data_IF_414392391866
#
_entry.id   IF_414392391866
#
_cell.length_a   1.000
_cell.length_b   1.000
_cell.length_c   1.000
_cell.angle_alpha   90.00
_cell.angle_beta   90.00
_cell.angle_gamma   90.00
#
_symmetry.space_group_name_H-M   'P 1'
#
loop_
_entity.id
_entity.type
_entity.pdbx_description
1 polymer ?
#
# COMPACT_ATOMS: atom_id res chain seq x y z
N UNK A 1 -19.79 20.23 21.38
CA UNK A 1 -20.58 19.97 20.56
C UNK A 1 -21.49 18.93 21.00
N UNK A 2 -22.33 18.74 21.63
CA UNK A 2 -22.78 17.16 22.21
C UNK A 2 -22.94 15.94 21.19
N UNK A 3 -22.64 14.75 21.29
CA UNK A 3 -22.57 13.96 20.28
C UNK A 3 -24.10 13.23 20.26
N UNK A 4 -24.59 13.28 20.61
CA UNK A 4 -25.77 12.53 20.92
C UNK A 4 -26.74 14.20 20.76
N UNK A 5 -27.59 14.16 19.40
CA UNK A 5 -28.34 15.19 19.00
C UNK A 5 -29.91 15.80 19.75
N UNK A 6 -30.11 14.62 20.81
CA UNK A 6 -31.36 15.10 21.01
C UNK A 6 -30.75 15.57 22.58
N UNK A 7 -32.19 16.35 22.53
CA UNK A 7 -32.31 17.38 24.14
C UNK A 7 -32.98 16.19 25.21
N UNK A 8 -33.64 16.59 26.38
CA UNK A 8 -34.42 15.59 27.44
C UNK A 8 -35.69 15.72 26.69
N UNK A 9 -36.06 17.07 26.22
CA UNK A 9 -37.39 17.38 25.46
C UNK A 9 -37.60 16.52 24.42
N UNK A 10 -37.27 16.01 23.44
CA UNK A 10 -36.96 15.50 22.35
C UNK A 10 -36.71 13.92 22.71
N UNK A 11 -36.52 13.72 23.18
CA UNK A 11 -36.19 12.14 24.31
C UNK A 11 -37.68 12.02 24.58
N UNK A 12 -37.54 12.83 25.79
CA UNK A 12 -39.36 13.17 26.22
C UNK A 12 -40.53 12.66 25.61
N UNK A 13 -40.43 13.33 24.23
CA UNK A 13 -41.24 13.37 23.08
C UNK A 13 -41.77 12.06 22.13
N UNK A 14 -40.24 12.03 22.07
CA UNK A 14 -40.22 10.30 21.27
C UNK A 14 -40.48 9.02 22.42
N UNK A 15 -40.65 9.43 23.21
CA UNK A 15 -40.97 8.01 24.65
C UNK A 15 -42.60 8.19 24.31
N UNK A 16 -42.75 9.15 24.76
CA UNK A 16 -44.88 9.62 24.82
C UNK A 16 -44.88 9.25 23.45
N UNK A 17 -44.63 9.55 22.47
CA UNK A 17 -44.86 8.94 20.92
C UNK A 17 -45.56 7.45 20.97
N UNK A 18 -44.49 6.69 21.61
CA UNK A 18 -44.39 5.08 21.77
C UNK A 18 -44.68 4.40 22.82
N UNK A 19 -45.13 5.54 23.65
CA UNK A 19 -46.09 5.01 24.69
C UNK A 19 -45.42 3.72 26.17
N UNK A 20 -44.09 4.34 26.14
CA UNK A 20 -42.69 3.85 26.82
C UNK A 20 -42.73 5.44 28.05
N UNK A 21 -42.52 4.66 29.07
CA UNK A 21 -42.30 5.50 30.30
C UNK A 21 -40.56 5.98 30.42
N UNK A 22 -39.59 5.34 29.98
CA UNK A 22 -38.58 5.45 30.12
C UNK A 22 -37.69 4.77 28.79
N UNK A 23 -36.81 5.52 28.81
CA UNK A 23 -35.12 4.54 28.02
C UNK A 23 -35.11 3.27 28.49
N UNK A 24 -35.07 3.45 29.54
CA UNK A 24 -34.70 1.53 30.03
C UNK A 24 -35.41 0.48 29.94
N UNK A 25 -36.71 0.99 29.86
CA UNK A 25 -38.15 0.41 29.33
C UNK A 25 -37.83 -0.20 27.57
N UNK A 26 -36.80 0.41 26.98
CA UNK A 26 -36.58 0.30 25.39
C UNK A 26 -35.70 -0.70 25.18
N UNK A 27 -35.37 -1.17 26.31
CA UNK A 27 -34.42 -2.70 26.58
C UNK A 27 -34.23 -3.42 27.24
N UNK A 28 -35.69 -3.79 28.01
CA UNK A 28 -36.59 -4.82 28.64
C UNK A 28 -36.26 -5.83 27.95
N UNK A 29 -35.82 -6.46 26.68
CA UNK A 29 -35.56 -7.31 26.07
C UNK A 29 -34.56 -8.38 26.06
N UNK A 30 -33.66 -7.14 26.49
CA UNK A 30 -32.01 -8.01 26.95
C UNK A 30 -31.91 -8.24 28.49
N UNK A 31 -31.98 -9.90 28.32
CA UNK A 31 -31.72 -10.94 29.38
C UNK A 31 -30.90 -9.72 30.49
N UNK A 32 -31.25 -9.57 32.17
CA UNK A 32 -30.45 -8.73 32.94
C UNK A 32 -29.29 -9.18 32.96
N UNK A 33 -28.95 -10.97 32.94
CA UNK A 33 -27.31 -11.16 32.86
C UNK A 33 -26.74 -11.37 32.01
N UNK A 34 -27.27 -10.90 30.82
CA UNK A 34 -26.24 -9.98 30.01
C UNK A 34 -26.15 -8.77 29.91
N UNK A 35 -26.79 -7.91 30.71
CA UNK A 35 -26.15 -6.29 30.79
C UNK A 35 -24.94 -5.96 31.60
N UNK A 36 -23.99 -5.32 30.92
CA UNK A 36 -23.20 -4.70 31.54
C UNK A 36 -23.51 -4.37 33.11
N UNK A 37 -23.18 -4.49 34.04
CA UNK A 37 -23.17 -3.93 35.42
C UNK A 37 -22.49 -2.32 35.54
N UNK A 38 -22.14 -2.11 34.51
CA UNK A 38 -20.76 -1.07 34.64
C UNK A 38 -19.73 -0.90 33.36
N UNK A 39 -19.22 0.16 33.13
CA UNK A 39 -18.08 -0.16 32.60
C UNK A 39 -16.75 0.16 33.38
N UNK A 40 -16.31 -0.93 33.86
CA UNK A 40 -14.87 -0.97 34.72
C UNK A 40 -13.96 -0.56 34.02
N UNK A 41 -13.17 -0.09 34.77
CA UNK A 41 -11.72 0.99 33.81
C UNK A 41 -12.01 2.19 32.47
N UNK A 42 -12.69 2.20 32.24
CA UNK A 42 -13.48 3.53 31.67
C UNK A 42 -12.76 4.63 32.74
N UNK A 43 -12.16 5.95 32.00
CA UNK A 43 -11.75 6.78 33.09
C UNK A 43 -13.13 7.84 33.15
N UNK A 44 -13.29 8.82 33.37
CA UNK A 44 -14.22 10.07 33.98
C UNK A 44 -14.59 10.91 32.43
N UNK A 45 -15.25 10.86 31.70
CA UNK A 45 -15.12 11.57 30.37
C UNK A 45 -14.68 13.10 30.40
N UNK A 46 -13.80 13.51 29.69
CA UNK A 46 -12.98 14.55 29.45
C UNK A 46 -14.28 15.75 28.50
N UNK A 47 -13.93 16.81 28.61
CA UNK A 47 -14.31 17.86 27.65
C UNK A 47 -13.43 18.16 26.46
N UNK A 48 -14.07 18.22 25.09
CA UNK A 48 -12.96 18.89 24.32
C UNK A 48 -12.34 19.02 23.60
N UNK A 49 -11.68 20.35 24.79
CA UNK A 49 -10.74 20.53 25.40
C UNK A 49 -9.57 19.81 25.83
N UNK A 50 -9.92 19.33 26.81
CA UNK A 50 -9.04 18.66 27.35
C UNK A 50 -8.57 17.32 26.87
N UNK A 51 -9.41 17.20 25.81
CA UNK A 51 -8.85 15.27 24.89
C UNK A 51 -8.14 16.13 24.19
N UNK A 52 -8.28 17.30 23.27
CA UNK A 52 -7.64 17.72 22.26
C UNK A 52 -6.01 18.26 23.14
N UNK A 53 -5.65 18.34 24.50
CA UNK A 53 -4.95 18.83 25.12
C UNK A 53 -3.60 16.88 25.28
N UNK A 54 -4.82 16.57 25.55
CA UNK A 54 -3.56 14.90 25.67
C UNK A 54 -3.56 14.14 25.03
N UNK A 55 -4.16 14.26 23.72
CA UNK A 55 -3.93 14.04 22.88
C UNK A 55 -2.33 14.96 21.88
N UNK A 56 -2.67 16.12 22.10
CA UNK A 56 -1.44 16.71 21.91
C UNK A 56 -0.34 16.35 22.59
N UNK A 57 -0.11 16.13 23.68
CA UNK A 57 0.86 16.27 24.46
C UNK A 57 1.33 14.48 24.27
N UNK A 58 0.48 13.78 23.96
CA UNK A 58 1.11 12.85 23.61
C UNK A 58 2.10 12.62 21.95
N UNK A 59 1.17 13.32 21.58
CA UNK A 59 1.78 12.90 19.89
C UNK A 59 3.20 13.66 19.68
N UNK A 60 3.21 14.95 20.71
CA UNK A 60 4.96 15.59 21.06
C UNK A 60 5.86 14.54 21.27
N UNK A 61 5.48 13.62 22.32
CA UNK A 61 5.89 12.30 22.69
C UNK A 61 7.07 11.61 21.33
N UNK A 62 6.50 11.81 20.30
CA UNK A 62 7.34 10.60 18.99
C UNK A 62 7.64 11.29 18.41
N UNK A 63 8.16 12.82 18.59
CA UNK A 63 9.17 13.22 17.92
C UNK A 63 9.20 13.77 16.66
N UNK A 64 10.01 14.73 15.60
CA UNK A 64 9.66 14.46 13.99
C UNK A 64 11.12 14.25 13.72
N UNK A 65 11.83 12.97 13.57
CA UNK A 65 12.64 12.41 12.83
C UNK A 65 12.83 12.49 11.53
N UNK A 66 14.04 12.80 10.98
CA UNK A 66 14.55 12.61 10.04
C UNK A 66 14.09 11.21 8.73
N UNK A 67 13.49 10.62 8.04
CA UNK A 67 13.32 9.34 7.69
C UNK A 67 13.83 9.03 6.80
N UNK A 68 14.99 8.19 6.42
CA UNK A 68 15.20 7.44 5.41
C UNK A 68 15.20 5.51 5.42
N UNK A 69 14.20 5.72 6.06
CA UNK A 69 13.84 3.77 5.80
C UNK A 69 13.25 3.56 4.36
N UNK A 70 12.26 4.21 4.30
CA UNK A 70 11.55 2.94 2.74
C UNK A 70 11.18 2.04 3.45
N UNK A 71 11.22 0.96 2.62
CA UNK A 71 10.63 -0.42 2.69
C UNK A 71 9.43 -0.51 2.37
N UNK A 72 8.33 0.20 1.65
CA UNK A 72 7.27 0.52 0.60
C UNK A 72 6.43 1.07 1.63
N UNK A 73 7.19 1.90 2.26
CA UNK A 73 6.35 2.84 3.32
C UNK A 73 7.48 4.64 2.89
N UNK A 74 6.87 5.84 2.21
CA UNK A 74 7.93 6.79 1.72
C UNK A 74 7.28 7.98 2.64
N UNK A 75 8.19 8.98 3.01
CA UNK A 75 7.92 10.08 3.33
C UNK A 75 8.54 11.31 1.96
N UNK A 76 7.41 11.31 1.05
CA UNK A 76 6.96 12.06 0.11
C UNK A 76 5.92 13.32 0.48
N UNK A 77 6.23 14.19 0.03
CA UNK A 77 5.67 15.40 -0.31
C UNK A 77 4.14 15.55 -0.59
N UNK A 78 3.33 15.82 0.30
CA UNK A 78 2.05 16.46 0.24
C UNK A 78 1.30 17.68 -0.50
N UNK A 79 0.63 18.19 -1.61
CA UNK A 79 0.75 19.89 -1.74
C UNK A 79 -0.27 19.92 -0.45
N UNK A 80 -0.68 21.00 0.26
CA UNK A 80 -1.84 20.78 1.38
C UNK A 80 -3.31 20.74 0.87
N UNK A 81 -3.51 21.43 -0.43
CA UNK A 81 -4.93 20.81 -1.19
C UNK A 81 -5.07 19.50 -0.92
N UNK A 82 -4.17 18.89 -1.14
CA UNK A 82 -4.98 17.58 -0.98
C UNK A 82 -5.81 17.14 0.30
N UNK A 83 -5.10 17.57 1.36
CA UNK A 83 -5.88 16.95 2.34
C UNK A 83 -7.14 18.14 3.12
N UNK A 84 -6.61 19.64 2.10
CA UNK A 84 -7.56 20.00 2.60
C UNK A 84 -9.44 20.03 2.07
N UNK A 85 -8.70 19.57 0.78
CA UNK A 85 -10.52 19.34 0.11
C UNK A 85 -10.58 17.49 0.64
N UNK A 86 -9.94 16.56 0.78
CA UNK A 86 -9.85 15.07 0.88
C UNK A 86 -10.92 15.04 2.21
N UNK A 87 -10.73 16.02 3.34
CA UNK A 87 -11.16 16.46 4.80
C UNK A 87 -12.46 17.47 4.62
N UNK A 88 -12.91 17.41 3.44
CA UNK A 88 -14.70 18.70 3.54
C UNK A 88 -15.75 17.31 3.72
N UNK A 89 -16.43 17.95 4.20
CA UNK A 89 -17.94 16.75 4.79
C UNK A 89 -18.39 16.11 3.07
N UNK A 90 -18.60 16.98 2.51
CA UNK A 90 -19.08 15.66 1.08
C UNK A 90 -18.28 14.38 0.69
N UNK A 91 -17.03 14.48 1.10
CA UNK A 91 -16.19 13.23 0.72
C UNK A 91 -15.87 12.47 2.30
N UNK A 92 -15.36 13.36 2.94
CA UNK A 92 -14.97 12.74 4.39
C UNK A 92 -16.31 11.66 5.39
N UNK A 93 -17.63 12.49 5.26
CA UNK A 93 -18.93 11.70 5.91
C UNK A 93 -19.50 10.66 5.23
N UNK A 94 -19.35 10.76 3.55
CA UNK A 94 -20.19 9.85 3.17
C UNK A 94 -19.41 8.65 3.01
N UNK A 95 -20.38 7.63 2.66
CA UNK A 95 -20.19 6.21 2.68
C UNK A 95 -20.11 5.49 0.86
N UNK A 96 -20.27 3.98 1.16
CA UNK A 96 -20.47 3.54 -0.25
C UNK A 96 -21.55 4.00 -1.24
N UNK A 97 -20.98 4.81 -2.26
CA UNK A 97 -21.89 5.20 -3.04
C UNK A 97 -22.92 4.35 -3.80
N UNK A 98 -24.10 3.57 -2.84
CA UNK A 98 -24.97 3.15 -3.46
C UNK A 98 -26.07 3.86 -4.13
N UNK A 99 -26.43 5.28 -3.57
CA UNK A 99 -27.20 5.69 -4.60
C UNK A 99 -26.84 6.31 -5.60
N UNK A 100 -26.50 6.18 -6.73
CA UNK A 100 -25.78 6.52 -7.39
C UNK A 100 -26.05 7.98 -7.82
N UNK A 101 -27.36 8.34 -8.26
CA UNK A 101 -28.32 9.70 -8.37
C UNK A 101 -27.90 10.76 -7.38
N UNK A 102 -27.81 10.36 -6.03
CA UNK A 102 -27.15 11.56 -5.18
C UNK A 102 -25.70 11.30 -5.02
N UNK A 103 -24.25 10.67 -5.61
CA UNK A 103 -23.37 10.05 -5.30
C UNK A 103 -21.95 10.38 -6.41
N UNK A 104 -22.94 11.34 -7.61
CA UNK A 104 -21.81 11.28 -8.65
C UNK A 104 -20.66 11.88 -8.59
N UNK A 105 -20.85 13.01 -7.80
CA UNK A 105 -18.96 13.40 -7.35
C UNK A 105 -17.99 12.47 -6.95
N UNK A 106 -18.40 11.50 -6.14
CA UNK A 106 -17.72 10.68 -5.36
C UNK A 106 -17.23 9.41 -6.71
N UNK A 107 -18.55 9.28 -6.91
CA UNK A 107 -18.24 8.35 -8.04
C UNK A 107 -17.70 8.80 -9.79
N UNK A 108 -17.25 9.62 -9.89
CA UNK A 108 -16.47 10.18 -10.86
C UNK A 108 -14.99 10.46 -10.39
N UNK A 109 -14.73 11.12 -8.75
CA UNK A 109 -13.90 10.62 -8.00
C UNK A 109 -13.30 8.92 -8.76
N UNK A 110 -14.08 7.98 -8.14
CA UNK A 110 -13.45 6.50 -8.39
C UNK A 110 -12.87 6.43 -9.82
N UNK A 111 -13.97 6.99 -10.70
CA UNK A 111 -13.71 6.63 -12.42
C UNK A 111 -12.64 7.54 -12.79
N UNK A 112 -11.52 8.50 -12.00
CA UNK A 112 -11.24 9.54 -12.80
C UNK A 112 -9.86 8.55 -12.01
N UNK A 113 -9.73 7.91 -10.37
CA UNK A 113 -8.78 7.45 -10.04
C UNK A 113 -8.08 6.11 -10.74
N UNK A 114 -9.39 5.63 -11.20
CA UNK A 114 -9.64 4.16 -12.18
C UNK A 114 -9.05 4.27 -13.30
N UNK A 115 -9.09 5.61 -14.20
CA UNK A 115 -8.66 6.10 -15.36
C UNK A 115 -6.88 6.21 -15.34
N UNK A 116 -6.57 7.11 -13.93
CA UNK A 116 -4.95 7.35 -13.88
C UNK A 116 -4.34 6.12 -13.69
N UNK A 117 -4.76 5.57 -12.33
CA UNK A 117 -4.39 4.06 -12.79
C UNK A 117 -4.04 3.03 -13.38
N UNK A 118 -4.91 3.01 -14.54
CA UNK A 118 -5.22 2.43 -15.35
C UNK A 118 -3.83 2.98 -16.70
N UNK A 119 -3.66 4.30 -17.18
CA UNK A 119 -2.88 5.40 -18.00
C UNK A 119 -1.24 4.97 -17.41
N UNK A 120 -1.28 4.99 -15.52
CA UNK A 120 -0.10 4.57 -14.98
C UNK A 120 0.34 2.93 -14.84
N UNK A 121 -0.36 2.39 -15.20
CA UNK A 121 0.03 0.73 -15.36
C UNK A 121 -0.07 0.29 -16.87
N UNK A 122 -0.56 1.33 -17.36
CA UNK A 122 -0.87 0.55 -19.00
C UNK A 122 -1.50 -0.59 -19.28
N UNK A 123 -2.12 -0.76 -18.14
CA UNK A 123 -3.49 -1.56 -18.20
C UNK A 123 -4.81 -1.08 -18.38
N UNK A 124 -5.90 -2.22 -18.76
CA UNK A 124 -7.03 -1.96 -19.09
C UNK A 124 -8.14 -1.51 -18.10
N UNK A 125 -8.16 -2.21 -16.81
CA UNK A 125 -9.10 -1.67 -15.45
C UNK A 125 -8.51 -1.73 -14.78
N UNK A 126 -9.12 -0.94 -13.58
CA UNK A 126 -8.26 -0.59 -12.18
C UNK A 126 -9.91 -0.97 -11.24
N UNK A 127 -9.44 -1.04 -10.29
CA UNK A 127 -10.79 -1.52 -9.36
C UNK A 127 -10.23 0.17 -8.59
N UNK A 128 -11.73 0.23 -7.80
CA UNK A 128 -11.37 1.75 -6.85
C UNK A 128 -11.07 1.02 -5.48
N UNK A 129 -9.80 0.36 -5.44
CA UNK A 129 -9.30 0.21 -4.43
C UNK A 129 -9.16 -1.50 -3.12
N UNK A 130 -8.04 -1.71 -2.16
CA UNK A 130 -8.26 -2.57 -1.50
C UNK A 130 -7.71 -2.25 -0.21
N UNK A 131 -7.13 -2.55 0.70
CA UNK A 131 -6.39 -2.31 1.88
C UNK A 131 -5.02 -1.49 2.06
N UNK A 132 -4.35 -2.05 1.42
CA UNK A 132 -2.69 -2.20 1.17
C UNK A 132 -2.40 -2.88 0.23
N UNK A 133 -0.67 -2.39 -0.13
CA UNK A 133 -0.23 -3.31 -1.16
C UNK A 133 -0.04 -4.64 -1.01
N UNK A 134 -0.15 -5.25 0.59
CA UNK A 134 0.22 -6.25 0.67
C UNK A 134 -1.00 -7.32 0.51
N UNK A 135 -2.24 -6.84 0.88
CA UNK A 135 -3.52 -7.69 0.63
C UNK A 135 -3.50 -7.50 -0.88
N UNK A 136 -3.10 -6.15 -1.59
CA UNK A 136 -3.27 -6.04 -2.69
C UNK A 136 -2.34 -7.19 -3.77
N UNK A 137 -1.46 -7.31 -3.50
CA UNK A 137 -0.99 -8.88 -3.79
C UNK A 137 -1.56 -10.13 -3.70
N UNK A 138 -1.72 -10.23 -2.57
CA UNK A 138 -2.48 -11.38 -2.02
C UNK A 138 -4.31 -11.94 -3.32
N UNK A 139 -4.54 -10.71 -3.13
CA UNK A 139 -5.51 -10.55 -4.37
C UNK A 139 -5.56 -10.78 -5.91
N UNK A 140 -4.10 -10.61 -6.15
CA UNK A 140 -3.75 -10.29 -7.41
C UNK A 140 -3.41 -12.19 -7.62
N UNK A 141 -2.90 -12.48 -6.43
CA UNK A 141 -2.30 -14.17 -6.72
C UNK A 141 -3.94 -15.39 -6.79
N UNK A 142 -4.90 -14.40 -5.64
CA UNK A 142 -6.22 -15.11 -6.04
C UNK A 142 -6.55 -14.84 -7.41
N UNK A 143 -7.02 -13.83 -7.62
CA UNK A 143 -7.47 -13.61 -8.92
C UNK A 143 -6.92 -14.30 -10.19
N UNK A 144 -5.37 -14.20 -10.06
CA UNK A 144 -4.39 -15.21 -10.80
C UNK A 144 -4.87 -16.57 -11.30
N UNK A 145 -5.30 -17.39 -9.87
CA UNK A 145 -5.19 -18.33 -9.58
C UNK A 145 -6.90 -19.26 -10.10
N UNK A 146 -7.87 -18.28 -9.52
CA UNK A 146 -9.20 -18.30 -10.65
C UNK A 146 -9.44 -18.07 -12.12
N UNK A 147 -8.50 -17.62 -12.63
CA UNK A 147 -8.43 -17.00 -13.90
C UNK A 147 -7.63 -17.81 -14.56
N UNK A 148 -6.59 -18.47 -13.96
CA UNK A 148 -6.00 -19.93 -14.72
C UNK A 148 -6.18 -20.84 -14.27
N UNK A 149 -8.11 -21.32 -15.21
CA UNK A 149 -8.34 -22.68 -14.57
C UNK A 149 -7.66 -23.80 -14.79
N UNK A 150 -6.58 -23.64 -15.71
CA UNK A 150 -6.01 -25.02 -16.53
C UNK A 150 -5.27 -25.71 -15.30
N UNK A 151 -4.46 -24.52 -14.29
CA UNK A 151 -3.55 -25.09 -13.64
C UNK A 151 -4.93 -25.84 -12.06
N UNK A 152 -4.67 -26.85 -12.02
CA UNK A 152 -5.67 -27.96 -10.77
C UNK A 152 -4.93 -27.35 -9.37
N UNK A 153 -3.82 -28.05 -9.11
CA UNK A 153 -2.87 -27.49 -8.21
C UNK A 153 -1.96 -26.38 -8.47
N UNK A 154 -2.54 -25.15 -7.68
CA UNK A 154 -1.86 -23.60 -8.01
C UNK A 154 -1.04 -23.27 -7.02
N UNK A 155 0.57 -23.48 -8.18
CA UNK A 155 1.46 -22.85 -7.40
C UNK A 155 1.54 -21.15 -8.67
N UNK A 156 2.44 -20.34 -7.36
CA UNK A 156 2.82 -19.55 -7.59
C UNK A 156 4.28 -19.32 -7.73
N UNK A 157 4.84 -18.76 -8.46
CA UNK A 157 6.29 -17.95 -8.00
C UNK A 157 6.35 -17.08 -7.39
N UNK A 158 6.93 -16.98 -6.35
CA UNK A 158 6.45 -15.72 -5.80
C UNK A 158 8.23 -15.70 -5.23
N UNK A 159 8.97 -14.27 -6.16
CA UNK A 159 10.62 -14.01 -5.64
C UNK A 159 10.67 -14.17 -4.55
N UNK A 160 12.02 -13.97 -3.96
CA UNK A 160 12.26 -13.70 -2.32
C UNK A 160 12.42 -12.07 -2.27
N UNK A 161 12.93 -11.64 -3.84
CA UNK A 161 12.88 -9.89 -4.10
C UNK A 161 11.57 -9.05 -3.60
N UNK A 162 10.37 -10.33 -4.19
CA UNK A 162 9.31 -9.28 -3.50
C UNK A 162 9.40 -8.78 -1.49
N UNK A 163 8.65 -7.60 -0.99
CA UNK A 163 8.80 -7.35 -0.42
C UNK A 163 8.57 -8.81 1.42
N UNK A 164 9.09 -8.56 2.30
CA UNK A 164 9.09 -9.72 2.61
C UNK A 164 7.25 -9.74 3.53
N UNK A 165 6.66 -8.41 4.02
CA UNK A 165 5.74 -8.58 4.75
C UNK A 165 4.69 -8.50 3.66
N UNK A 166 4.78 -8.10 2.67
CA UNK A 166 3.96 -8.48 1.26
C UNK A 166 3.91 -10.36 1.29
N UNK A 167 4.78 -10.66 1.44
CA UNK A 167 5.34 -12.25 1.20
C UNK A 167 4.44 -12.99 2.17
N UNK A 168 4.81 -12.72 3.57
CA UNK A 168 3.94 -12.94 4.72
C UNK A 168 2.33 -12.44 4.55
N UNK A 169 1.94 -11.99 4.59
CA UNK A 169 0.62 -11.22 4.05
C UNK A 169 -0.11 -11.95 2.86
N UNK A 170 0.70 -12.52 2.32
CA UNK A 170 -0.07 -13.85 0.74
C UNK A 170 -0.16 -14.78 1.79
N UNK A 171 1.06 -15.39 2.25
CA UNK A 171 1.29 -16.22 3.12
C UNK A 171 0.29 -17.30 3.89
N UNK A 172 0.12 -15.72 4.67
CA UNK A 172 -1.26 -15.88 5.86
C UNK A 172 -2.79 -15.99 5.40
N UNK A 173 -3.10 -15.10 3.83
CA UNK A 173 -4.39 -15.16 3.14
C UNK A 173 -4.29 -16.44 2.34
N UNK A 174 -3.29 -17.28 1.65
CA UNK A 174 -3.87 -18.18 0.79
C UNK A 174 -3.49 -19.46 1.53
N UNK A 175 -2.69 -19.84 2.63
CA UNK A 175 -2.12 -20.81 3.20
C UNK A 175 -3.28 -21.87 3.13
N UNK A 176 -4.59 -21.34 3.51
CA UNK A 176 -6.12 -22.76 3.53
C UNK A 176 -7.14 -23.01 2.63
N UNK A 177 -5.95 -22.26 0.97
CA UNK A 177 -7.23 -22.43 -0.36
C UNK A 177 -6.05 -23.14 -0.97
N UNK A 178 -5.12 -24.05 -0.53
CA UNK A 178 -4.25 -25.30 -1.48
C UNK A 178 -3.68 -24.46 -2.79
N UNK A 179 -3.25 -23.28 -2.06
CA UNK A 179 -2.49 -22.05 -3.20
C UNK A 179 -0.41 -22.69 -2.59
N UNK A 180 -0.15 -23.60 -3.63
CA UNK A 180 1.53 -23.33 -3.19
C UNK A 180 2.07 -22.07 -3.81
N UNK A 181 3.24 -21.62 -2.57
CA UNK A 181 3.65 -20.41 -3.37
C UNK A 181 4.72 -20.90 -3.03
N UNK A 182 5.43 -20.91 -4.39
CA UNK A 182 7.15 -21.43 -4.71
C UNK A 182 7.80 -20.33 -4.47
N UNK A 183 8.83 -20.36 -3.73
CA UNK A 183 9.72 -19.21 -3.74
C UNK A 183 10.85 -19.30 -4.77
N UNK A 184 11.55 -18.19 -4.90
CA UNK A 184 12.56 -18.00 -6.48
C UNK A 184 13.47 -17.26 -5.49
N UNK A 185 14.35 -17.71 -5.53
CA UNK A 185 15.67 -17.08 -5.09
C UNK A 185 16.32 -16.03 -6.05
N UNK A 186 17.10 -15.26 -6.04
CA UNK A 186 17.57 -14.07 -6.46
C UNK A 186 19.46 -13.95 -6.82
N UNK A 187 19.68 -13.93 -7.39
CA UNK A 187 21.43 -13.60 -7.65
C UNK A 187 22.10 -12.95 -6.52
N UNK A 188 23.07 -13.33 -6.27
CA UNK A 188 23.69 -12.48 -5.23
C UNK A 188 24.52 -11.86 -5.57
N UNK A 189 24.74 -11.33 -6.40
CA UNK A 189 25.52 -10.27 -7.09
C UNK A 189 24.78 -8.82 -7.67
N UNK A 190 23.87 -9.41 -8.23
CA UNK A 190 22.33 -8.36 -8.74
C UNK A 190 21.38 -7.57 -8.27
N UNK A 191 20.99 -9.16 -7.26
CA UNK A 191 20.27 -9.00 -6.42
C UNK A 191 18.64 -9.03 -7.37
N UNK A 192 18.67 -9.11 -8.52
CA UNK A 192 17.61 -9.71 -9.34
C UNK A 192 17.20 -11.11 -9.37
N UNK A 193 16.08 -10.99 -9.65
CA UNK A 193 15.51 -12.79 -9.94
C UNK A 193 15.67 -12.92 -11.14
N UNK A 194 17.22 -13.79 -11.56
CA UNK A 194 17.01 -14.06 -12.82
C UNK A 194 16.06 -15.27 -13.40
N UNK A 195 15.65 -15.31 -14.79
CA UNK A 195 15.18 -16.44 -15.37
C UNK A 195 15.85 -17.48 -14.66
N UNK A 196 16.92 -18.04 -15.20
CA UNK A 196 17.92 -19.24 -14.24
C UNK A 196 17.01 -19.91 -13.33
N UNK A 197 17.02 -18.78 -12.35
CA UNK A 197 16.39 -19.11 -10.62
C UNK A 197 15.37 -19.38 -11.30
N UNK A 198 13.62 -19.04 -12.14
CA UNK A 198 12.68 -19.60 -12.31
C UNK A 198 12.77 -21.10 -12.70
N UNK A 199 13.67 -20.86 -14.18
CA UNK A 199 13.66 -22.24 -14.24
C UNK A 199 14.19 -23.37 -13.53
N UNK A 200 14.60 -23.09 -12.58
CA UNK A 200 15.03 -24.11 -11.35
C UNK A 200 13.97 -24.74 -10.43
N UNK A 201 12.78 -23.93 -10.44
CA UNK A 201 11.57 -24.29 -9.78
C UNK A 201 10.62 -24.75 -10.36
N UNK A 202 10.39 -24.44 -11.97
CA UNK A 202 9.46 -24.27 -12.61
C UNK A 202 9.72 -26.23 -13.45
N UNK A 203 9.25 -27.00 -12.48
CA UNK A 203 9.33 -27.97 -12.36
C UNK A 203 7.69 -28.95 -12.79
N UNK A 204 6.71 -27.88 -12.28
CA UNK A 204 5.48 -28.66 -12.86
C UNK A 204 4.79 -27.21 -13.16
N UNK A 205 3.29 -27.13 -13.85
CA UNK A 205 2.65 -25.85 -14.85
C UNK A 205 2.45 -25.20 -13.46
N UNK A 206 2.77 -23.88 -13.21
CA UNK A 206 2.21 -22.94 -12.27
C UNK A 206 1.26 -21.94 -12.59
N UNK A 207 0.34 -20.94 -11.87
CA UNK A 207 -0.68 -20.19 -12.34
C UNK A 207 -0.50 -19.05 -12.62
N UNK A 208 0.55 -18.34 -11.67
CA UNK A 208 1.41 -17.20 -11.74
C UNK A 208 3.14 -17.21 -11.54
N UNK A 209 3.42 -15.99 -12.04
CA UNK A 209 5.14 -15.28 -11.49
C UNK A 209 4.08 -13.86 -11.42
N UNK A 210 5.21 -13.64 -10.04
CA UNK A 210 5.32 -12.77 -9.53
C UNK A 210 6.34 -12.05 -9.69
N UNK A 211 6.25 -10.65 -10.33
CA UNK A 211 7.91 -9.85 -11.21
C UNK A 211 7.29 -8.33 -9.84
N UNK A 212 7.97 -7.70 -8.71
CA UNK A 212 8.21 -6.92 -8.23
C UNK A 212 9.22 -5.46 -8.98
N UNK A 213 8.64 -4.50 -9.14
CA UNK A 213 9.10 -3.28 -9.65
C UNK A 213 9.19 -2.22 -9.25
N UNK A 214 10.21 -1.71 -8.29
CA UNK A 214 11.42 -1.81 -7.76
C UNK A 214 11.31 -3.43 -7.29
N UNK A 215 12.60 -4.35 -6.74
CA UNK A 215 11.85 -4.80 -5.68
C UNK A 215 12.71 -4.59 -4.57
N UNK A 216 12.49 -5.62 -3.37
CA UNK A 216 12.91 -5.28 -2.01
C UNK A 216 14.13 -4.23 -1.84
N UNK A 217 15.03 -5.13 -2.52
CA UNK A 217 16.36 -4.24 -2.36
C UNK A 217 16.37 -3.01 -3.16
N UNK A 218 15.67 -2.24 -3.69
CA UNK A 218 15.60 -1.27 -4.61
C UNK A 218 16.42 -1.61 -5.95
N UNK A 219 16.53 -2.61 -6.67
CA UNK A 219 17.29 -3.05 -7.76
C UNK A 219 15.63 -2.99 -8.84
N UNK A 220 16.32 -2.80 -9.78
CA UNK A 220 15.33 -3.11 -10.97
C UNK A 220 15.64 -4.35 -11.85
N UNK A 221 14.20 -5.20 -11.89
CA UNK A 221 14.13 -6.61 -12.36
C UNK A 221 14.17 -6.47 -13.72
N UNK A 222 14.20 -7.72 -14.47
CA UNK A 222 14.11 -7.92 -15.98
C UNK A 222 12.99 -7.91 -16.09
N UNK A 223 11.96 -6.97 -16.09
CA UNK A 223 10.68 -7.17 -16.07
C UNK A 223 10.13 -7.85 -17.84
N UNK A 224 10.97 -7.60 -18.54
CA UNK A 224 10.80 -7.94 -19.95
C UNK A 224 10.83 -9.52 -20.25
N UNK A 225 11.84 -10.09 -19.85
CA UNK A 225 12.70 -11.55 -19.86
C UNK A 225 11.58 -12.10 -18.95
N UNK A 226 11.23 -11.93 -17.29
CA UNK A 226 10.52 -12.37 -16.94
C UNK A 226 9.24 -12.88 -17.48
N UNK A 227 8.78 -11.35 -18.17
CA UNK A 227 7.58 -11.78 -18.48
C UNK A 227 6.98 -12.74 -19.95
N UNK A 228 7.92 -12.49 -20.51
CA UNK A 228 7.80 -13.42 -21.73
C UNK A 228 8.12 -14.99 -21.46
N UNK A 229 8.83 -15.13 -20.32
CA UNK A 229 9.38 -16.67 -20.06
C UNK A 229 8.08 -17.25 -19.22
N UNK A 230 7.13 -16.46 -18.22
CA UNK A 230 5.99 -16.74 -17.74
C UNK A 230 5.14 -17.35 -18.72
N UNK A 231 5.19 -16.37 -19.89
CA UNK A 231 3.82 -16.60 -20.30
C UNK A 231 4.10 -17.51 -21.97
N UNK A 232 5.45 -17.74 -21.97
CA UNK A 232 5.44 -18.68 -23.05
C UNK A 232 5.31 -20.11 -22.38
N UNK A 233 5.05 -20.22 -21.11
CA UNK A 233 4.69 -21.31 -20.31
C UNK A 233 2.78 -21.28 -19.44
N UNK A 234 2.15 -20.79 -20.51
CA UNK A 234 0.75 -20.39 -19.88
C UNK A 234 0.72 -19.49 -18.94
N UNK A 235 1.52 -19.11 -18.12
CA UNK A 235 1.22 -18.23 -16.73
C UNK A 235 1.03 -17.02 -16.79
N UNK A 236 0.50 -16.52 -15.78
CA UNK A 236 -0.11 -15.44 -15.61
C UNK A 236 1.21 -14.73 -14.85
N UNK A 237 1.55 -13.54 -15.14
CA UNK A 237 2.42 -11.83 -14.90
C UNK A 237 1.46 -11.23 -13.51
N UNK A 238 1.68 -11.08 -12.44
CA UNK A 238 1.62 -10.51 -11.59
C UNK A 238 2.51 -8.65 -11.41
N UNK A 239 2.47 -7.99 -11.72
CA UNK A 239 3.43 -6.80 -11.57
C UNK A 239 3.42 -6.26 -10.05
N UNK A 240 4.27 -6.24 -9.30
CA UNK A 240 4.18 -5.21 -7.99
C UNK A 240 4.98 -4.40 -7.79
N UNK A 241 4.07 -3.28 -8.16
CA UNK A 241 4.84 -1.98 -8.57
C UNK A 241 4.27 -0.82 -7.40
N UNK A 242 6.13 0.10 -7.52
CA UNK A 242 5.48 1.37 -6.92
C UNK A 242 5.16 2.46 -8.29
N UNK A 243 3.88 3.35 -7.59
CA UNK A 243 3.12 3.73 -8.31
C UNK A 243 3.86 5.28 -9.01
N UNK A 244 4.65 5.57 -8.10
CA UNK A 244 5.79 6.45 -8.60
C UNK A 244 6.88 6.31 -9.50
N UNK A 245 7.99 4.82 -9.24
CA UNK A 245 8.26 4.28 -10.23
C UNK A 245 7.82 4.16 -11.61
N UNK A 246 6.55 4.19 -11.79
CA UNK A 246 6.50 4.23 -13.19
C UNK A 246 5.85 5.33 -14.01
N UNK A 247 6.19 6.27 -13.18
CA UNK A 247 6.58 7.89 -13.92
C UNK A 247 7.72 7.53 -14.80
N UNK A 248 8.61 7.23 -14.32
CA UNK A 248 9.81 6.82 -15.14
C UNK A 248 10.41 5.64 -15.89
N UNK A 249 9.36 4.53 -15.34
CA UNK A 249 9.47 2.92 -15.65
C UNK A 249 8.37 2.60 -16.63
N UNK A 250 8.94 1.91 -17.62
CA UNK A 250 8.15 1.24 -18.75
C UNK A 250 7.11 0.78 -17.47
N UNK A 251 5.70 1.23 -17.75
CA UNK A 251 4.63 0.27 -17.26
C UNK A 251 4.30 -1.35 -17.46
N UNK A 252 3.72 -1.77 -16.39
CA UNK A 252 3.15 -3.17 -16.86
C UNK A 252 2.94 -3.86 -18.02
N UNK A 253 1.71 -2.91 -18.60
CA UNK A 253 1.10 -3.16 -19.87
C UNK A 253 2.26 -2.86 -20.95
N UNK A 254 3.29 -2.63 -20.53
CA UNK A 254 4.61 -2.36 -21.80
C UNK A 254 5.48 -3.79 -21.87
N UNK A 255 5.25 -4.24 -20.62
CA UNK A 255 6.45 -5.32 -20.39
C UNK A 255 6.30 -7.10 -20.91
N UNK A 256 7.56 -6.87 -21.81
CA UNK A 256 7.96 -7.91 -22.60
C UNK A 256 7.28 -7.84 -23.92
N UNK A 257 6.16 -9.05 -24.36
CA UNK A 257 5.98 -9.18 -25.88
C UNK A 257 4.47 -8.65 -25.56
N UNK A 258 3.83 -8.76 -24.72
CA UNK A 258 2.21 -8.44 -24.18
C UNK A 258 2.02 -8.31 -23.04
N UNK A 259 2.97 -7.46 -22.29
CA UNK A 259 2.49 -6.55 -21.00
C UNK A 259 1.69 -7.93 -19.81
N UNK A 260 2.26 -7.60 -18.78
CA UNK A 260 1.83 -7.98 -17.50
C UNK A 260 0.27 -8.15 -17.33
N UNK A 261 -0.40 -9.56 -17.12
CA UNK A 261 -1.90 -9.98 -16.91
C UNK A 261 -2.28 -9.11 -15.51
N UNK A 262 -1.76 -8.95 -14.16
CA UNK A 262 -2.12 -8.04 -13.25
C UNK A 262 -1.46 -7.13 -12.67
N UNK A 263 -1.40 -6.01 -12.24
CA UNK A 263 -0.37 -5.02 -11.76
C UNK A 263 -1.28 -5.08 -10.29
N UNK A 264 -0.34 -4.59 -9.20
CA UNK A 264 -0.85 -4.20 -7.80
C UNK A 264 0.29 -3.26 -6.90
N UNK A 265 -0.44 -3.10 -5.83
CA UNK A 265 0.95 -2.21 -5.35
C UNK A 265 0.93 -1.44 -3.93
N UNK A 266 1.09 -0.45 -3.60
CA UNK A 266 0.67 0.03 -2.40
C UNK A 266 0.71 2.11 -2.99
N UNK A 267 -0.35 2.25 -2.61
CA UNK A 267 -0.90 3.18 -3.00
C UNK A 267 -0.54 5.08 -2.37
N UNK A 268 0.35 4.57 -0.73
CA UNK A 268 0.54 5.73 -0.54
C UNK A 268 1.27 6.73 -0.61
N UNK A 269 2.48 6.63 -2.03
CA UNK A 269 3.14 7.71 -2.37
C UNK A 269 2.49 8.68 -3.11
N UNK A 270 0.94 8.07 -3.27
CA UNK A 270 0.28 9.10 -3.73
C UNK A 270 -0.70 10.12 -3.12
N UNK A 271 0.17 10.91 -2.20
CA UNK A 271 -0.72 11.97 -1.33
C UNK A 271 -1.10 11.46 -0.02
N UNK A 272 -0.83 10.24 0.39
CA UNK A 272 -0.94 9.67 1.82
C UNK A 272 0.22 10.11 2.74
N UNK A 273 0.20 10.55 4.22
CA UNK A 273 1.05 10.81 5.27
C UNK A 273 1.46 9.24 5.44
N UNK A 274 2.53 8.91 6.14
CA UNK A 274 2.87 7.26 6.86
C UNK A 274 1.86 7.26 7.76
N UNK A 275 1.63 8.23 8.62
CA UNK A 275 0.28 7.90 9.81
C UNK A 275 1.16 6.62 10.39
N UNK A 276 2.20 6.22 11.04
CA UNK A 276 2.51 5.07 11.37
C UNK A 276 1.85 3.49 10.79
N UNK A 277 1.98 3.50 9.36
CA UNK A 277 1.49 2.25 8.18
C UNK A 277 0.06 2.68 8.29
N UNK A 278 -0.48 3.42 7.97
CA UNK A 278 -2.27 3.79 7.57
C UNK A 278 -2.74 4.79 8.02
N UNK A 279 -3.82 4.80 7.59
CA UNK A 279 -4.58 4.23 6.35
C UNK A 279 -4.31 4.39 5.14
N UNK A 280 -3.28 3.16 4.66
CA UNK A 280 -3.20 3.65 3.13
C UNK A 280 -4.38 3.17 1.87
N UNK A 281 -4.12 2.74 0.67
CA UNK A 281 -4.72 2.04 -0.69
C UNK A 281 -3.77 0.91 -1.16
N UNK A 282 -4.18 0.01 -1.18
CA UNK A 282 -4.02 -1.21 -1.69
C UNK A 282 -4.47 -0.89 -3.52
N UNK A 283 -4.04 -0.97 -4.86
CA UNK A 283 -4.58 -0.67 -5.93
C UNK A 283 -4.28 -2.26 -6.62
N UNK A 284 -5.19 -2.29 -7.69
CA UNK A 284 -5.24 -4.10 -8.83
C UNK A 284 -5.88 -3.01 -9.84
N UNK A 285 -4.89 -3.26 -11.15
CA UNK A 285 -5.26 -3.08 -12.44
C UNK A 285 -4.86 -4.46 -13.42
N UNK A 286 -5.91 -4.77 -13.81
CA UNK A 286 -5.88 -5.55 -14.84
C UNK A 286 -6.08 -5.58 -16.35
N UNK A 287 -5.69 -6.83 -17.14
CA UNK A 287 -6.25 -7.05 -18.80
C UNK A 287 -7.89 -6.97 -18.51
N UNK A 288 -8.45 -6.28 -19.85
CA UNK A 288 -9.90 -6.54 -19.96
C UNK A 288 -10.72 -8.05 -19.72
N UNK A 289 -9.94 -8.57 -20.28
CA UNK A 289 -10.42 -10.36 -20.14
C UNK A 289 -10.06 -10.98 -18.58
N UNK A 290 -9.88 -10.39 -17.54
CA UNK A 290 -9.93 -10.77 -16.50
C UNK A 290 -11.11 -9.63 -15.26
N UNK A 291 -11.73 -8.97 -16.29
CA UNK A 291 -12.39 -8.11 -15.48
C UNK A 291 -13.39 -8.71 -14.42
N UNK A 292 -13.59 -9.69 -14.72
CA UNK A 292 -15.44 -10.43 -14.35
C UNK A 292 -14.43 -11.33 -12.85
N UNK A 293 -13.14 -11.43 -12.34
CA UNK A 293 -12.38 -11.80 -11.56
C UNK A 293 -12.23 -10.38 -10.52
N UNK A 294 -11.67 -9.63 -11.10
CA UNK A 294 -11.25 -8.38 -10.53
C UNK A 294 -12.03 -8.15 -9.21
N UNK A 295 -11.38 -7.90 -7.67
CA UNK A 295 -11.86 -7.90 -6.62
C UNK A 295 -12.49 -6.48 -6.32
N UNK A 296 -13.13 -6.11 -5.45
CA UNK A 296 -13.35 -4.74 -5.14
C UNK A 296 -14.42 -4.09 -6.04
N UNK A 297 -15.18 -2.92 -6.09
CA UNK A 297 -15.96 -2.12 -6.43
C UNK A 297 -15.06 -1.57 -7.65
N UNK A 298 -16.09 -1.31 -9.00
CA UNK A 298 -15.72 -0.50 -9.73
C UNK A 298 -16.40 0.36 -10.23
N UNK A 299 -16.11 1.74 -10.67
CA UNK A 299 -16.78 2.49 -10.87
C UNK A 299 -17.31 2.63 -12.28
N UNK A 300 -18.09 3.16 -13.28
CA UNK A 300 -18.13 2.68 -14.88
C UNK A 300 -19.24 4.13 -15.06
N UNK A 301 -18.74 4.39 -16.54
CA UNK A 301 -19.90 5.27 -17.01
C UNK A 301 -21.13 4.56 -17.73
N UNK A 302 -21.88 5.50 -17.51
CA UNK A 302 -23.29 5.04 -18.12
C UNK A 302 -23.90 6.49 -18.53
N UNK A 303 -25.30 6.39 -18.97
CA UNK A 303 -26.28 7.07 -18.72
C UNK A 303 -27.15 7.25 -18.08
N UNK A 304 -28.11 8.44 -18.09
CA UNK A 304 -29.30 8.12 -17.41
C UNK A 304 -30.31 8.34 -18.43
N UNK A 305 -31.57 8.59 -17.93
CA UNK A 305 -32.72 8.09 -18.82
C UNK A 305 -33.23 9.59 -19.32
N UNK A 306 -32.33 10.55 -19.70
CA UNK A 306 -32.03 11.84 -20.27
C UNK A 306 -31.30 11.47 -21.69
N UNK A 307 -29.95 10.73 -21.51
CA UNK A 307 -29.28 10.39 -22.19
C UNK A 307 -27.97 11.44 -21.78
N UNK A 308 -28.04 11.76 -20.13
CA UNK A 308 -26.77 12.50 -19.95
C UNK A 308 -26.07 11.51 -19.32
N UNK A 309 -24.65 11.56 -19.33
CA UNK A 309 -23.58 11.38 -18.66
C UNK A 309 -23.49 10.96 -17.10
N UNK A 310 -23.27 9.53 -16.68
CA UNK A 310 -23.66 9.47 -15.18
C UNK A 310 -22.38 8.66 -14.79
N UNK A 311 -22.26 8.13 -13.78
CA UNK A 311 -21.04 7.07 -13.03
C UNK A 311 -22.33 6.27 -12.14
N UNK A 312 -21.40 5.23 -11.73
CA UNK A 312 -22.46 3.91 -11.06
C UNK A 312 -21.43 2.79 -10.65
N UNK A 313 -21.72 2.16 -9.74
CA UNK A 313 -20.59 0.97 -9.29
C UNK A 313 -21.28 -0.32 -10.21
N UNK A 314 -20.75 -0.98 -10.97
CA UNK A 314 -20.99 -1.96 -12.06
C UNK A 314 -20.29 -2.69 -11.65
N UNK A 315 -20.55 -3.91 -11.90
CA UNK A 315 -20.01 -5.94 -12.11
C UNK A 315 -20.35 -5.89 -10.68
N UNK A 316 -21.80 -5.20 -9.68
CA UNK A 316 -21.92 -5.50 -8.78
C UNK A 316 -21.74 -7.22 -8.02
N UNK A 317 -22.28 -7.87 -9.19
CA UNK A 317 -22.59 -9.46 -8.89
C UNK A 317 -21.13 -10.33 -8.63
N UNK A 318 -20.08 -9.73 -8.65
CA UNK A 318 -18.92 -10.22 -8.15
C UNK A 318 -18.43 -10.38 -6.84
N UNK A 319 -19.37 -9.01 -6.30
CA UNK A 319 -18.99 -8.71 -4.47
C UNK A 319 -20.16 -9.12 -3.75
N UNK A 320 -19.24 -9.57 -2.63
CA UNK A 320 -20.09 -10.01 -1.45
C UNK A 320 -21.30 -9.95 -1.11
N UNK A 321 -21.99 -8.77 -1.17
CA UNK A 321 -23.49 -8.53 -1.08
C UNK A 321 -24.32 -8.96 -1.60
N UNK A 322 -23.81 -9.65 -3.10
CA UNK A 322 -25.03 -9.95 -3.60
C UNK A 322 -24.29 -12.13 -3.87
N UNK A 323 -22.87 -12.07 -3.75
CA UNK A 323 -22.43 -13.37 -4.09
C UNK A 323 -22.01 -14.20 -2.89
N UNK A 324 -21.71 -13.38 -1.28
CA UNK A 324 -21.64 -13.96 -0.56
C UNK A 324 -20.21 -15.23 -0.65
N UNK A 325 -20.26 -16.05 -0.30
CA UNK A 325 -19.10 -17.37 -0.54
C UNK A 325 -18.79 -17.55 -1.86
N UNK A 326 -19.51 -17.25 -2.56
CA UNK A 326 -19.02 -17.20 -4.18
C UNK A 326 -18.01 -15.89 -5.02
N UNK A 327 -18.53 -14.68 -4.15
CA UNK A 327 -17.65 -13.45 -4.18
C UNK A 327 -16.55 -13.76 -4.71
N UNK A 328 -15.76 -12.86 -5.83
CA UNK A 328 -14.54 -12.50 -6.01
C UNK A 328 -13.18 -12.45 -4.50
N UNK A 329 -13.94 -11.52 -3.59
CA UNK A 329 -13.26 -11.29 -2.17
C UNK A 329 -14.11 -11.11 -1.43
N UNK A 330 -13.76 -10.96 -0.18
CA UNK A 330 -14.42 -10.55 0.97
C UNK A 330 -14.54 -9.29 1.64
N UNK A 331 -14.07 -8.26 0.51
CA UNK A 331 -13.84 -6.92 0.84
C UNK A 331 -15.02 -6.59 0.88
N UNK A 332 -15.19 -5.17 1.98
CA UNK A 332 -16.51 -4.32 2.05
C UNK A 332 -16.34 -2.72 1.96
N UNK A 333 -15.87 -2.59 3.10
CA UNK A 333 -15.16 -1.03 3.64
C UNK A 333 -13.70 -1.14 2.37
N UNK A 334 -13.82 -0.63 1.85
CA UNK A 334 -11.81 -0.46 1.58
C UNK A 334 -11.77 1.10 2.25
N UNK A 335 -10.61 1.67 0.97
CA UNK A 335 -9.99 2.75 0.99
C UNK A 335 -10.22 3.97 0.28
N UNK A 336 -11.76 4.07 0.20
CA UNK A 336 -12.89 5.07 -0.29
C UNK A 336 -11.98 6.70 0.02
N UNK A 337 -11.61 7.29 1.03
CA UNK A 337 -10.97 8.55 1.06
C UNK A 337 -9.96 8.82 0.78
N UNK A 338 -8.84 7.55 0.61
CA UNK A 338 -7.63 7.53 0.59
C UNK A 338 -7.50 7.59 -1.40
N UNK A 339 -8.51 7.09 -2.06
CA UNK A 339 -8.93 6.79 -3.17
C UNK A 339 -9.14 8.14 -3.33
N UNK A 340 -9.80 9.27 -2.84
CA UNK A 340 -9.97 10.63 -2.90
C UNK A 340 -8.43 11.27 -3.02
N UNK A 341 -7.90 10.90 -2.11
CA UNK A 341 -6.09 11.69 -1.61
C UNK A 341 -5.30 11.60 -3.24
N UNK A 342 -5.68 10.40 -3.18
CA UNK A 342 -4.64 9.81 -4.56
C UNK A 342 -5.14 10.33 -6.03
N UNK A 343 -6.32 10.66 -5.93
CA UNK A 343 -6.73 10.64 -7.41
C UNK A 343 -6.73 13.19 -7.38
N UNK A 344 -6.86 13.40 -6.21
CA UNK A 344 -6.36 14.81 -5.99
C UNK A 344 -5.31 15.22 -5.86
N UNK A 345 -4.16 14.64 -5.74
CA UNK A 345 -2.90 14.30 -5.66
C UNK A 345 -2.07 13.84 -6.84
N UNK A 346 -2.87 12.92 -7.61
CA UNK A 346 -2.18 13.01 -9.12
C UNK A 346 -2.78 14.02 -10.06
N UNK A 347 -4.11 14.62 -9.64
CA UNK A 347 -4.95 15.77 -10.71
C UNK A 347 -3.72 16.97 -10.17
N UNK A 348 -2.63 17.19 -9.28
CA UNK A 348 -2.64 18.50 -8.94
C UNK A 348 -1.29 18.25 -9.89
N UNK A 349 -0.64 16.99 -9.07
CA UNK A 349 0.69 16.81 -10.10
C UNK A 349 0.84 16.89 -11.31
N UNK A 350 -0.57 15.91 -11.71
CA UNK A 350 -0.04 15.73 -13.63
C UNK A 350 0.99 15.09 -14.02
N UNK A 351 1.02 14.41 -14.80
CA UNK A 351 2.12 13.50 -15.66
C UNK A 351 3.34 14.49 -15.11
N UNK A 352 3.86 15.54 -15.78
CA UNK A 352 4.59 16.12 -15.57
C UNK A 352 5.16 16.03 -14.15
N UNK A 353 4.35 16.36 -13.47
CA UNK A 353 5.11 16.65 -11.82
C UNK A 353 5.34 15.43 -11.04
N UNK A 354 4.64 14.37 -11.30
CA UNK A 354 4.71 12.98 -11.06
C UNK A 354 6.11 12.35 -11.71
N UNK A 355 6.90 12.65 -13.04
CA UNK A 355 8.13 12.90 -13.54
C UNK A 355 9.13 13.12 -12.31
N UNK A 356 8.84 14.55 -12.37
CA UNK A 356 9.89 15.17 -11.52
C UNK A 356 9.71 14.80 -9.97
N UNK A 357 8.79 14.34 -9.31
CA UNK A 357 8.87 14.24 -8.04
C UNK A 357 9.87 12.50 -8.66
N UNK A 358 9.60 11.52 -9.23
CA UNK A 358 10.51 10.19 -9.40
C UNK A 358 11.50 10.58 -9.71
N UNK A 359 12.26 11.70 -10.53
CA UNK A 359 13.40 11.91 -10.57
C UNK A 359 14.15 12.41 -9.47
N UNK A 360 13.35 13.40 -8.70
CA UNK A 360 13.92 13.78 -7.06
C UNK A 360 14.13 12.95 -6.18
N UNK A 361 13.42 11.35 -6.43
CA UNK A 361 13.71 10.46 -5.16
C UNK A 361 15.13 9.82 -6.00
N UNK A 362 14.76 9.69 -7.05
CA UNK A 362 16.14 9.02 -7.68
C UNK A 362 17.40 10.09 -7.49
N UNK A 363 17.70 10.67 -8.12
CA UNK A 363 18.69 11.73 -7.60
C UNK A 363 19.21 11.47 -5.96
N UNK A 364 18.22 11.79 -5.62
CA UNK A 364 18.22 11.98 -3.96
C UNK A 364 19.32 10.55 -3.51
N UNK A 365 18.45 9.93 -3.90
CA UNK A 365 19.20 8.46 -3.02
C UNK A 365 20.34 7.80 -3.57
N UNK A 366 20.75 8.36 -5.54
CA UNK A 366 21.67 7.93 -5.57
C UNK A 366 22.84 9.27 -4.78
N UNK A 367 22.34 10.10 -4.58
CA UNK A 367 23.53 11.36 -3.55
C UNK A 367 23.56 10.52 -2.38
N UNK A 368 22.71 10.15 -1.57
CA UNK A 368 22.49 9.78 -0.29
C UNK A 368 23.30 8.30 -0.17
N UNK A 369 23.35 7.60 -1.10
CA UNK A 369 24.09 5.93 -1.25
C UNK A 369 25.82 6.23 -1.68
N UNK A 370 25.93 7.61 -2.47
CA UNK A 370 27.26 8.00 -2.25
C UNK A 370 27.79 8.14 -1.57
N UNK A 371 27.22 9.29 -0.80
CA UNK A 371 27.94 10.14 0.49
C UNK A 371 28.38 8.65 1.25
N UNK A 372 27.09 7.96 1.61
CA UNK A 372 27.27 6.97 2.62
C UNK A 372 28.19 6.12 2.43
N UNK A 373 28.46 5.89 1.25
CA UNK A 373 29.90 5.18 0.77
C UNK A 373 31.00 5.49 1.07
N UNK A 374 31.25 7.24 1.09
CA UNK A 374 32.17 7.65 1.51
C UNK A 374 32.95 7.07 3.18
N UNK A 375 31.88 6.93 3.83
CA UNK A 375 32.15 6.42 5.40
C UNK A 375 33.07 4.78 5.17
N UNK A 376 34.17 4.40 5.79
CA UNK A 376 35.02 3.81 5.54
C UNK A 376 34.04 2.35 6.17
N UNK A 377 34.08 1.45 5.05
CA UNK A 377 33.69 -0.17 5.53
C UNK A 377 32.12 0.13 4.78
N UNK A 378 31.17 1.22 4.59
CA UNK A 378 29.83 1.48 4.16
C UNK A 378 29.80 0.85 2.34
N UNK A 379 29.52 0.16 2.00
CA UNK A 379 29.63 -0.26 0.33
C UNK A 379 28.00 -0.96 -0.29
N UNK A 380 27.96 -0.50 -1.78
CA UNK A 380 26.77 -1.05 -2.03
C UNK A 380 26.74 -2.73 -2.37
N UNK A 381 25.37 -3.48 -1.57
CA UNK A 381 25.02 -4.77 -1.86
C UNK A 381 25.64 -5.41 -3.52
N UNK A 382 24.81 -4.70 -4.04
CA UNK A 382 24.58 -5.22 -5.32
C UNK A 382 24.66 -3.84 -6.33
N UNK A 383 25.57 -4.85 -7.53
CA UNK A 383 25.59 -3.60 -8.74
C UNK A 383 24.66 -3.71 -9.94
N UNK A 384 23.64 -4.05 -9.38
CA UNK A 384 22.68 -3.83 -10.66
C UNK A 384 21.63 -2.33 -9.92
N UNK A 385 21.09 -1.60 -11.40
CA UNK A 385 20.64 -0.88 -11.35
C UNK A 385 19.61 -0.65 -10.01
N UNK A 386 19.22 0.68 -9.78
CA UNK A 386 17.81 0.88 -8.60
C UNK A 386 17.69 2.49 -9.03
N UNK A 387 16.12 2.27 -8.43
CA UNK A 387 15.12 3.49 -8.21
C UNK A 387 15.71 4.04 -7.27
N UNK A 388 14.92 4.21 -6.07
CA UNK A 388 15.05 5.38 -4.88
C UNK A 388 14.74 4.77 -3.13
N UNK A 389 15.50 3.25 -3.87
CA UNK A 389 16.08 2.31 -2.28
C UNK A 389 17.15 2.21 -2.42
N UNK A 390 18.36 1.51 -1.89
CA UNK A 390 19.61 1.49 -1.85
C UNK A 390 20.38 0.14 -0.98
N UNK A 391 20.08 -0.69 -1.05
CA UNK A 391 21.11 -1.97 0.12
C UNK A 391 22.47 -1.66 0.30
N UNK A 392 22.81 -1.48 1.17
CA UNK A 392 24.20 -0.89 1.90
C UNK A 392 24.85 -1.71 3.09
N UNK A 393 25.80 -2.62 3.09
CA UNK A 393 26.86 -3.33 3.51
C UNK A 393 27.46 -2.18 4.74
N UNK A 394 27.29 -3.02 6.41
CA UNK A 394 27.41 -2.13 7.06
C UNK A 394 29.01 -3.31 7.28
N UNK A 395 30.05 -1.69 8.44
CA UNK A 395 30.77 -2.48 8.86
C UNK A 395 30.58 -3.28 10.12
N UNK A 396 29.82 -3.28 10.93
CA UNK A 396 28.90 -3.08 12.05
C UNK A 396 27.61 -3.83 12.28
N UNK A 397 26.97 -4.37 13.49
CA UNK A 397 25.58 -4.96 13.19
C UNK A 397 24.54 -3.66 13.34
N UNK A 398 24.00 -4.09 12.12
CA UNK A 398 22.78 -3.18 11.60
C UNK A 398 21.73 -2.41 12.65
N UNK A 399 21.18 -3.42 13.33
CA UNK A 399 20.38 -2.75 14.62
C UNK A 399 21.22 -2.12 15.80
N UNK A 400 22.40 -1.91 16.06
CA UNK A 400 23.11 -1.17 16.60
C UNK A 400 23.32 -0.16 16.38
N UNK A 401 23.55 0.09 15.12
CA UNK A 401 23.87 1.21 13.94
C UNK A 401 22.61 2.23 14.12
N UNK A 402 21.91 1.41 13.56
CA UNK A 402 20.35 2.03 13.43
C UNK A 402 19.65 2.70 14.90
N UNK A 403 20.17 2.21 16.04
CA UNK A 403 19.58 2.74 17.52
C UNK A 403 20.52 3.96 17.71
N UNK A 404 21.54 4.32 16.99
CA UNK A 404 22.29 5.07 17.16
C UNK A 404 22.35 6.57 16.50
N UNK A 405 21.61 6.10 15.06
CA UNK A 405 21.61 7.13 14.42
C UNK A 405 19.94 7.67 15.05
N UNK A 406 19.34 6.44 15.83
CA UNK A 406 17.59 7.32 16.05
C UNK A 406 18.07 8.17 18.03
N UNK A 407 19.37 7.52 18.19
CA UNK A 407 19.28 8.68 19.25
C UNK A 407 20.28 10.26 18.56
N UNK A 408 19.99 10.35 17.76
CA UNK A 408 20.31 11.86 16.56
C UNK A 408 18.98 12.10 15.61
N UNK A 409 17.94 11.31 16.38
CA UNK A 409 16.49 12.08 15.46
C UNK A 409 16.75 11.44 14.00
N UNK A 410 17.73 10.13 13.22
CA UNK A 410 17.48 10.34 11.82
C UNK A 410 16.79 8.57 12.40
N UNK A 411 15.55 8.35 11.56
CA UNK A 411 15.37 6.92 11.15
C UNK A 411 16.12 6.53 9.92
N UNK A 412 17.30 5.63 10.48
CA UNK A 412 18.60 5.81 9.11
C UNK A 412 18.05 4.98 7.90
N UNK A 413 16.61 4.11 8.06
CA UNK A 413 16.79 2.68 7.48
C UNK A 413 15.98 1.52 7.56
N UNK A 414 15.87 0.42 6.91
CA UNK A 414 15.41 -0.68 7.14
C UNK A 414 16.43 -1.79 7.53
N UNK A 415 16.53 -2.87 7.98
CA UNK A 415 17.33 -3.71 8.78
C UNK A 415 17.01 -4.79 7.89
N UNK A 416 17.85 -4.95 6.83
CA UNK A 416 17.36 -6.15 5.76
C UNK A 416 17.88 -6.98 6.14
N UNK A 417 18.83 -7.53 7.12
CA UNK A 417 19.62 -8.75 7.85
C UNK A 417 18.90 -9.53 8.52
N UNK A 418 17.55 -8.99 9.13
CA UNK A 418 16.49 -9.60 9.65
C UNK A 418 16.08 -10.74 8.91
N UNK A 419 15.73 -9.93 7.56
CA UNK A 419 14.65 -10.89 6.84
C UNK A 419 15.47 -11.51 5.93
N UNK A 420 16.68 -11.12 5.49
CA UNK A 420 17.89 -11.93 4.60
C UNK A 420 19.23 -11.97 5.32
N UNK A 421 18.92 -13.14 6.09
CA UNK A 421 20.33 -13.29 7.30
C UNK A 421 21.66 -13.53 6.28
N UNK A 422 21.68 -13.78 5.09
CA UNK A 422 22.72 -14.48 4.31
C UNK A 422 23.22 -12.76 4.19
N UNK A 423 22.70 -11.76 3.64
CA UNK A 423 23.06 -10.53 3.33
C UNK A 423 24.48 -10.10 4.83
N UNK A 424 24.12 -10.40 5.79
CA UNK A 424 24.98 -9.93 7.22
C UNK A 424 24.40 -8.59 7.40
N UNK A 425 25.20 -7.64 7.80
CA UNK A 425 24.94 -6.30 8.22
C UNK A 425 24.33 -5.42 7.03
N UNK A 426 22.91 -5.96 6.96
CA UNK A 426 22.60 -4.93 5.53
C UNK A 426 21.80 -4.26 5.74
N UNK A 427 21.11 -3.00 5.40
CA UNK A 427 20.80 -1.44 5.72
C UNK A 427 20.27 -1.22 4.53
N UNK A 428 18.51 -1.44 4.24
CA UNK A 428 18.37 -0.61 3.02
C UNK A 428 17.91 0.90 3.10
N UNK A 429 18.20 1.86 2.70
CA UNK A 429 18.46 3.29 2.92
C UNK A 429 17.06 3.90 1.33
N UNK A 430 16.82 4.76 1.74
CA UNK A 430 15.33 5.72 0.99
C UNK A 430 15.94 7.34 1.12
N UNK A 431 16.13 7.81 -0.06
CA UNK A 431 15.93 9.61 -0.06
C UNK A 431 14.89 10.06 -1.29
N UNK A 432 13.16 10.46 -0.64
CA UNK A 432 12.37 11.01 -1.22
C UNK A 432 12.95 12.05 -2.01
N UNK A 433 11.79 12.85 -2.73
CA UNK A 433 12.20 14.25 -2.87
C UNK A 433 12.30 15.26 -1.66
N UNK A 434 11.64 14.89 -0.70
CA UNK A 434 11.45 15.26 0.43
C UNK A 434 12.98 15.77 1.30
N UNK A 435 14.14 15.27 0.99
CA UNK A 435 15.56 14.69 1.50
C UNK A 435 15.89 16.09 0.52
N UNK A 436 16.82 17.15 1.84
CA UNK A 436 17.67 18.09 1.20
C UNK A 436 19.23 17.86 1.56
N UNK A 437 20.30 18.52 0.90
CA UNK A 437 21.88 17.78 0.90
C UNK A 437 21.99 17.80 2.25
N UNK A 438 21.79 18.94 3.30
CA UNK A 438 22.10 19.10 4.30
C UNK A 438 21.74 18.29 5.52
N UNK A 439 20.56 17.30 5.21
CA UNK A 439 19.87 16.48 6.06
C UNK A 439 20.70 15.00 5.40
N UNK A 440 20.80 15.07 4.12
CA UNK A 440 21.93 13.74 3.57
C UNK A 440 23.18 13.78 3.81
N UNK A 441 23.53 15.35 4.52
CA UNK A 441 25.21 15.03 4.65
C UNK A 441 25.38 15.26 6.14
N UNK A 442 24.19 15.03 7.37
CA UNK A 442 24.01 14.94 8.59
C UNK A 442 23.88 13.87 9.01
N UNK A 443 23.26 12.48 7.72
CA UNK A 443 22.99 11.70 7.75
C UNK A 443 24.07 10.75 7.65
N UNK A 444 25.16 11.03 6.52
CA UNK A 444 26.71 10.97 6.78
C UNK A 444 27.34 10.90 7.84
N UNK A 445 27.27 11.82 8.60
CA UNK A 445 28.00 12.38 9.86
C UNK A 445 27.71 11.49 11.04
N UNK A 446 26.22 11.00 11.28
CA UNK A 446 25.39 10.42 12.10
C UNK A 446 26.01 9.09 11.81
N UNK A 447 26.27 8.80 10.81
CA UNK A 447 26.07 7.13 10.58
C UNK A 447 28.04 6.76 10.62
N UNK A 448 28.72 7.45 10.39
CA UNK A 448 29.79 7.57 10.90
C UNK A 448 30.07 7.42 11.96
N UNK A 449 29.70 8.56 13.18
CA UNK A 449 29.59 8.21 14.61
C UNK A 449 28.99 7.07 15.01
N UNK A 450 27.91 6.65 14.56
CA UNK A 450 27.11 5.60 15.19
C UNK A 450 28.11 4.40 14.87
N UNK A 451 28.84 4.20 13.74
CA UNK A 451 29.80 2.65 13.43
C UNK A 451 30.88 2.98 14.03
N UNK A 452 31.59 4.01 14.78
CA UNK A 452 32.93 4.18 15.98
C UNK A 452 32.18 3.66 16.69
N UNK A 453 31.09 3.85 17.88
CA UNK A 453 30.53 3.44 18.82
C UNK A 453 29.97 1.84 18.73
N UNK A 454 29.26 1.23 17.14
CA UNK A 454 29.29 0.35 17.42
C UNK A 454 30.20 -0.35 17.59
N UNK A 455 31.57 -0.27 16.91
CA UNK A 455 32.42 -1.04 16.37
C UNK A 455 33.38 -0.96 18.25
N UNK A 456 33.39 -0.27 19.23
CA UNK A 456 33.52 -0.34 20.60
C UNK A 456 32.79 -0.69 21.31
N UNK A 457 31.56 -1.80 21.23
CA UNK A 457 30.98 -1.87 21.91
C UNK A 457 31.05 -3.40 21.56
#
# INVERSE_FOLDING_TARGET
MPFIPHTDEDIAAMLDTIGVDSIDALFDEIPAELRAQGLDGIPAGLSEMEVTQLLQARARTDGEPTCFIGAGAYDHHIPAAVWQITTRGEFYSAYTPYQAEASQGTLQVLYEFQSMMTALTGLDVSNASLYDGASALAEAVLMAVRSNRKIKHPRVLMPRTVHPFYRRTVASIVQHQGIELVEVDFDKRSGQTQVAHCEAVADAPFAALVVPQPNVFGVLEEVDALTDWAQARDALVIGVVNPVALALLSPPGDWGQAGADIACGEGQPLGMPLASGGPYLGFLCCKQAFIRQLPGRIAGRTQDRDGKIGYTLTLQAREQHIRRSKATSNICTNQGLLVTAATIHMAILGAEGLERVAAACHANTARLAQQLCEVPGVEPIFDAPVFHERALRLPAPTETVLAGLAEQDILGGFDLGREYPELGSALLVCATEKRTDAEIAAYREALASALIIAKAA
#
